data_IF_714286367478
#
_entry.id   IF_714286367478
#
_cell.length_a   1.000
_cell.length_b   1.000
_cell.length_c   1.000
_cell.angle_alpha   90.00
_cell.angle_beta   90.00
_cell.angle_gamma   90.00
#
_symmetry.space_group_name_H-M   'P 1'
#
loop_
_entity.id
_entity.type
_entity.pdbx_description
1 polymer ?
#
# COMPACT_ATOMS: atom_id res chain seq x y z
N UNK A 1 16.01 11.25 -7.68
CA UNK A 1 14.61 11.66 -6.82
C UNK A 1 13.22 11.90 -7.64
N UNK A 2 12.02 10.77 -7.82
CA UNK A 2 10.85 11.32 -8.55
C UNK A 2 10.27 11.15 -7.61
N UNK A 3 9.22 12.43 -7.57
CA UNK A 3 7.94 12.01 -6.89
C UNK A 3 6.75 12.31 -7.84
N UNK A 4 5.87 11.92 -7.58
CA UNK A 4 4.49 11.75 -8.45
C UNK A 4 3.08 11.79 -7.44
N UNK A 5 2.56 13.53 -7.93
CA UNK A 5 1.50 13.77 -7.56
C UNK A 5 -0.03 13.37 -7.86
N UNK A 6 -0.76 13.05 -6.90
CA UNK A 6 -1.88 12.00 -7.30
C UNK A 6 -3.04 12.47 -6.35
N UNK A 7 -3.57 13.45 -7.42
CA UNK A 7 -4.38 14.84 -6.88
C UNK A 7 -5.76 14.74 -7.76
N UNK A 8 -6.52 14.60 -6.73
CA UNK A 8 -8.33 14.63 -7.29
C UNK A 8 -9.49 15.10 -6.27
N UNK A 9 -10.20 15.15 -6.76
CA UNK A 9 -11.98 15.72 -5.99
C UNK A 9 -11.67 14.11 -4.90
N UNK A 10 -12.42 14.32 -3.60
CA UNK A 10 -13.21 12.68 -2.99
C UNK A 10 -13.99 11.72 -3.89
N UNK A 11 -13.43 10.81 -3.63
CA UNK A 11 -14.66 9.95 -4.75
C UNK A 11 -13.51 9.63 -5.89
N UNK A 12 -12.44 10.38 -6.17
CA UNK A 12 -11.56 10.45 -8.01
C UNK A 12 -10.69 8.88 -8.01
N UNK A 13 -10.99 8.32 -7.26
CA UNK A 13 -10.68 6.72 -7.22
C UNK A 13 -9.13 6.35 -6.57
N UNK A 14 -8.38 7.70 -6.41
CA UNK A 14 -6.96 7.90 -5.52
C UNK A 14 -6.50 6.74 -5.31
N UNK A 15 -7.57 6.12 -3.80
CA UNK A 15 -7.42 4.57 -3.07
C UNK A 15 -7.08 3.87 -4.06
N UNK A 16 -7.98 3.70 -4.56
CA UNK A 16 -8.04 2.27 -6.08
C UNK A 16 -7.03 2.06 -6.58
N UNK A 17 -6.49 3.37 -7.35
CA UNK A 17 -5.25 3.91 -7.83
C UNK A 17 -3.83 3.18 -7.44
N UNK A 18 -4.22 3.49 -5.91
CA UNK A 18 -2.43 2.85 -5.13
C UNK A 18 -3.08 1.61 -5.11
N UNK A 19 -3.97 1.20 -4.43
CA UNK A 19 -4.38 -0.20 -4.59
C UNK A 19 -4.17 -1.37 -5.92
N UNK A 20 -4.49 -0.86 -6.72
CA UNK A 20 -4.10 -1.21 -8.08
C UNK A 20 -2.99 -1.63 -8.71
N UNK A 21 -1.95 -0.56 -8.09
CA UNK A 21 -0.65 -0.59 -8.76
C UNK A 21 0.05 -1.26 -7.55
N UNK A 22 0.18 -1.15 -5.79
CA UNK A 22 0.20 -1.79 -5.08
C UNK A 22 0.21 -3.33 -5.69
N UNK A 23 -0.75 -4.14 -5.67
CA UNK A 23 -1.38 -5.35 -6.15
C UNK A 23 0.41 -5.47 -7.54
N UNK A 24 -0.20 -4.92 -8.63
CA UNK A 24 0.61 -4.73 -9.85
C UNK A 24 1.53 -5.02 -9.38
N UNK A 25 2.36 -4.11 -8.25
CA UNK A 25 4.06 -4.28 -8.06
C UNK A 25 3.96 -5.93 -7.16
N UNK A 26 3.26 -5.92 -6.37
CA UNK A 26 3.20 -7.40 -5.57
C UNK A 26 3.71 -8.48 -6.50
N UNK A 27 2.60 -8.18 -7.80
CA UNK A 27 2.74 -9.65 -8.81
C UNK A 27 3.60 -9.97 -9.28
N UNK A 28 4.12 -8.63 -10.14
CA UNK A 28 5.52 -8.50 -11.01
C UNK A 28 6.84 -9.38 -10.54
N UNK A 29 6.87 -9.33 -9.32
CA UNK A 29 7.85 -9.47 -8.30
C UNK A 29 7.36 -9.83 -6.54
N UNK A 30 7.77 -11.22 -6.51
CA UNK A 30 7.59 -11.60 -4.75
C UNK A 30 8.88 -10.75 -3.53
N UNK A 31 10.16 -11.02 -4.50
CA UNK A 31 11.05 -10.60 -3.78
C UNK A 31 12.13 -9.42 -4.27
N UNK A 32 11.37 -8.16 -5.17
CA UNK A 32 11.80 -7.18 -4.68
C UNK A 32 11.80 -5.98 -4.07
N UNK A 33 11.94 -5.10 -4.02
CA UNK A 33 12.61 -4.18 -3.07
C UNK A 33 11.30 -3.75 -2.39
N UNK A 34 11.31 -3.23 -0.76
CA UNK A 34 10.06 -3.30 -0.40
C UNK A 34 9.20 -2.38 -0.31
N UNK A 35 7.81 -2.49 -0.43
CA UNK A 35 7.20 -1.55 -0.66
C UNK A 35 6.48 -0.92 0.83
N UNK A 36 6.62 0.41 0.72
CA UNK A 36 5.75 1.39 1.86
C UNK A 36 4.31 1.38 1.21
N UNK A 37 2.83 1.42 2.36
CA UNK A 37 1.99 2.03 2.24
C UNK A 37 2.02 2.80 3.77
N UNK A 38 1.78 3.66 3.76
CA UNK A 38 1.68 4.54 4.73
C UNK A 38 0.36 5.75 4.49
N UNK A 39 -0.77 5.28 5.95
CA UNK A 39 -1.97 5.69 5.77
C UNK A 39 -2.26 6.23 7.64
N UNK A 40 -3.15 6.74 7.64
CA UNK A 40 -3.89 6.66 9.29
C UNK A 40 -3.98 5.46 9.69
N UNK A 41 -3.40 5.26 11.06
CA UNK A 41 -3.64 4.24 11.81
C UNK A 41 -5.06 3.16 12.43
N UNK A 42 -6.16 3.63 11.94
CA UNK A 42 -7.68 3.81 11.63
C UNK A 42 -7.50 3.44 10.11
N UNK A 43 -6.91 3.30 9.02
CA UNK A 43 -7.23 2.56 7.76
C UNK A 43 -5.80 1.56 7.59
N UNK A 44 -5.33 1.30 8.43
CA UNK A 44 -3.90 0.61 7.93
C UNK A 44 -4.99 -1.01 7.79
N UNK A 45 -5.87 -1.73 8.71
CA UNK A 45 -6.70 -2.82 8.39
C UNK A 45 -7.42 -2.95 7.08
N UNK A 46 -7.99 -1.67 6.59
CA UNK A 46 -8.88 -1.70 6.01
C UNK A 46 -7.88 -1.74 4.35
N UNK A 47 -6.88 -0.98 4.36
CA UNK A 47 -5.75 -1.30 2.97
C UNK A 47 -5.50 -2.36 2.68
N UNK A 48 -4.73 -3.25 4.06
CA UNK A 48 -4.38 -4.41 4.01
C UNK A 48 -5.24 -5.32 3.93
N UNK A 49 -6.68 -5.91 3.69
CA UNK A 49 -8.19 -6.33 3.89
C UNK A 49 -8.44 -5.98 2.17
N UNK A 50 -8.02 -4.54 1.36
CA UNK A 50 -8.75 -4.25 0.22
C UNK A 50 -8.08 -4.65 -0.50
N UNK A 51 -6.64 -5.19 -0.34
CA UNK A 51 -5.00 -5.60 -1.15
C UNK A 51 -6.06 -6.98 -1.40
N UNK A 52 -6.11 -7.61 -0.07
CA UNK A 52 -6.63 -9.36 -0.58
C UNK A 52 -7.86 -9.60 -1.14
N UNK A 53 -8.50 -8.35 -0.97
CA UNK A 53 -10.01 -8.97 -1.45
C UNK A 53 -10.37 -9.31 -2.62
N UNK A 54 -9.91 -9.17 -4.20
CA UNK A 54 -10.14 -9.84 -5.19
C UNK A 54 -9.02 -11.42 -5.38
N UNK A 55 -8.57 -11.31 -3.86
CA UNK A 55 -7.55 -12.85 -4.32
C UNK A 55 -6.34 -12.69 -5.58
N UNK A 56 -6.27 -11.90 -6.30
CA UNK A 56 -5.33 -11.20 -7.24
C UNK A 56 -3.84 -11.06 -6.57
N UNK A 57 -3.62 -11.50 -5.04
CA UNK A 57 -2.53 -10.94 -4.23
C UNK A 57 -3.48 -12.02 -3.25
N UNK A 58 -2.47 -13.24 -2.56
CA UNK A 58 -3.24 -14.64 -1.71
C UNK A 58 -2.30 -14.11 -0.30
N UNK A 59 -1.13 -13.08 -0.07
CA UNK A 59 -0.21 -12.65 0.62
C UNK A 59 0.73 -12.06 0.13
N UNK A 60 1.26 -10.86 0.92
CA UNK A 60 2.81 -10.41 1.07
C UNK A 60 2.86 -10.28 1.77
N UNK A 61 4.73 -10.34 1.43
CA UNK A 61 5.92 -9.98 2.75
C UNK A 61 6.22 -8.76 2.73
N UNK A 62 6.53 -8.46 1.97
CA UNK A 62 7.41 -7.43 1.52
C UNK A 62 6.58 -6.01 1.10
N UNK A 63 5.64 -5.84 1.41
CA UNK A 63 4.55 -4.48 1.35
C UNK A 63 4.45 -4.67 2.91
N UNK A 64 4.54 -3.08 3.31
CA UNK A 64 4.81 -2.70 4.81
C UNK A 64 3.15 -1.80 4.75
N UNK A 65 1.63 -1.86 5.26
CA UNK A 65 1.08 -1.56 5.30
C UNK A 65 0.62 -0.68 6.58
N UNK A 66 1.62 0.66 7.00
CA UNK A 66 1.73 1.24 8.45
C UNK A 66 1.27 2.41 8.64
N UNK A 67 1.46 2.93 9.66
CA UNK A 67 0.67 4.38 10.27
C UNK A 67 2.17 5.03 10.72
N UNK A 68 2.42 5.92 10.61
CA UNK A 68 3.83 7.01 10.61
C UNK A 68 4.10 6.69 12.01
N UNK A 69 3.76 6.14 13.19
CA UNK A 69 4.23 5.59 14.65
C UNK A 69 5.07 3.76 14.20
N UNK A 70 4.06 3.62 13.45
CA UNK A 70 4.29 2.04 13.12
C UNK A 70 5.33 2.13 12.22
N UNK A 71 5.90 3.08 11.56
CA UNK A 71 6.87 3.02 10.88
C UNK A 71 8.11 3.31 11.71
N UNK A 72 8.21 4.59 12.37
CA UNK A 72 9.39 4.58 13.71
C UNK A 72 9.78 3.83 14.44
N UNK A 73 8.39 3.07 15.00
CA UNK A 73 9.09 1.75 15.71
C UNK A 73 9.91 0.83 14.71
N UNK A 74 9.67 0.53 13.73
CA UNK A 74 10.12 -0.26 12.92
C UNK A 74 11.60 -0.10 12.35
N UNK A 75 11.83 1.41 12.47
CA UNK A 75 13.43 2.02 11.74
C UNK A 75 14.59 2.83 13.05
N UNK A 76 13.75 2.98 14.07
CA UNK A 76 14.27 3.04 15.20
C UNK A 76 14.72 1.66 15.72
#
# INVERSE_FOLDING_TARGET
MVVRFLVGPAGSGKTFRCLAEARAALQAEADGGRLIWLTPKQATFQVERQLLADGAVRGYTRLWVVSPDRLAERVL
#
